data_IF_038230407062
#
_entry.id   IF_038230407062
#
_cell.length_a   1.000
_cell.length_b   1.000
_cell.length_c   1.000
_cell.angle_alpha   90.00
_cell.angle_beta   90.00
_cell.angle_gamma   90.00
#
_symmetry.space_group_name_H-M   'P 1'
#
loop_
_entity.id
_entity.type
_entity.pdbx_description
1 polymer ?
#
# COMPACT_ATOMS: atom_id res chain seq x y z
N UNK A 1 82.26 24.69 19.97
CA UNK A 1 80.82 24.89 20.87
C UNK A 1 79.93 25.87 19.47
N UNK A 2 79.24 25.75 19.44
CA UNK A 2 78.34 24.13 19.34
C UNK A 2 77.44 23.64 17.83
N UNK A 3 77.63 22.57 17.19
CA UNK A 3 76.94 22.18 16.58
C UNK A 3 75.05 21.29 16.18
N UNK A 4 74.94 21.86 15.03
CA UNK A 4 73.44 21.42 14.50
C UNK A 4 73.63 20.20 13.87
N UNK A 5 72.63 19.44 14.47
CA UNK A 5 72.22 18.19 14.21
C UNK A 5 70.93 18.31 13.29
N UNK A 6 71.21 18.02 11.78
CA UNK A 6 69.63 17.92 11.44
C UNK A 6 68.87 16.30 11.57
N UNK A 7 67.84 16.52 12.64
CA UNK A 7 67.38 14.90 12.60
C UNK A 7 66.85 14.98 11.63
N UNK A 8 66.80 13.46 10.86
CA UNK A 8 65.74 12.87 9.90
C UNK A 8 64.84 12.62 10.60
N UNK A 9 63.72 13.53 9.73
CA UNK A 9 62.16 13.63 10.30
C UNK A 9 61.73 11.93 9.49
N UNK A 10 61.55 10.74 10.69
CA UNK A 10 60.35 9.61 10.01
C UNK A 10 58.94 10.35 9.38
N UNK A 11 58.80 10.38 8.10
CA UNK A 11 57.57 10.27 8.21
C UNK A 11 56.64 9.15 8.69
N UNK A 12 55.69 8.53 9.77
CA UNK A 12 55.48 7.51 10.04
C UNK A 12 53.64 7.56 8.99
N UNK A 13 53.59 7.04 8.04
CA UNK A 13 52.88 6.53 6.81
C UNK A 13 52.11 5.34 7.10
N UNK A 14 52.34 4.41 8.15
CA UNK A 14 51.73 3.18 8.62
C UNK A 14 49.90 3.28 9.54
N UNK A 15 50.51 4.63 10.16
CA UNK A 15 49.31 4.38 11.59
C UNK A 15 47.93 5.09 10.80
N UNK A 16 48.12 6.16 9.61
CA UNK A 16 46.91 6.54 9.14
C UNK A 16 46.22 5.76 8.27
N UNK A 17 47.03 4.46 7.44
CA UNK A 17 46.49 3.35 6.46
C UNK A 17 45.62 2.60 7.48
N UNK A 18 45.53 2.28 8.62
CA UNK A 18 45.20 1.01 9.27
C UNK A 18 43.96 1.70 10.00
N UNK A 19 43.77 2.73 10.37
CA UNK A 19 42.44 3.80 10.51
C UNK A 19 41.66 3.96 9.69
N UNK A 20 42.22 4.20 8.52
CA UNK A 20 41.14 4.12 7.58
C UNK A 20 40.51 3.01 6.92
N UNK A 21 41.69 1.77 7.01
CA UNK A 21 40.85 0.62 6.72
C UNK A 21 40.07 0.26 8.24
N UNK A 22 40.03 0.53 9.63
CA UNK A 22 39.39 -0.02 10.23
C UNK A 22 38.03 0.72 9.99
N UNK A 23 38.29 2.08 9.77
CA UNK A 23 36.89 2.90 9.50
C UNK A 23 36.14 2.46 8.88
N UNK A 24 36.49 1.92 7.29
CA UNK A 24 36.07 1.49 6.47
C UNK A 24 35.10 0.06 6.37
N UNK A 25 35.95 -0.84 6.58
CA UNK A 25 35.65 -1.94 7.68
C UNK A 25 34.31 -1.68 9.02
N UNK A 26 34.58 -1.02 9.52
CA UNK A 26 33.58 -0.67 10.69
C UNK A 26 32.29 -0.15 10.01
N UNK A 27 32.15 1.00 8.94
CA UNK A 27 31.16 1.27 8.03
C UNK A 27 30.58 0.35 7.48
N UNK A 28 31.25 -0.24 6.47
CA UNK A 28 30.50 -1.80 5.90
C UNK A 28 30.09 -2.62 6.41
N UNK A 29 30.24 -2.64 7.80
CA UNK A 29 29.49 -3.65 8.90
C UNK A 29 28.69 -2.69 9.49
N UNK A 30 28.31 -1.98 9.92
CA UNK A 30 27.05 -0.66 10.26
C UNK A 30 25.61 -0.56 8.94
N UNK A 31 26.59 -0.77 7.84
CA UNK A 31 25.66 -0.77 6.45
C UNK A 31 24.42 -2.19 5.97
N UNK A 32 25.47 -3.26 6.69
CA UNK A 32 24.96 -4.65 6.90
C UNK A 32 24.61 -4.42 7.63
N UNK A 33 24.38 -4.05 8.66
CA UNK A 33 23.47 -4.58 10.01
C UNK A 33 22.02 -3.53 9.50
N UNK A 34 22.78 -2.18 9.42
CA UNK A 34 21.46 -1.38 8.53
C UNK A 34 20.45 -1.78 7.67
N UNK A 35 21.32 -2.82 6.71
CA UNK A 35 20.28 -3.51 5.77
C UNK A 35 19.45 -4.99 6.12
N UNK A 36 20.15 -5.31 6.85
CA UNK A 36 19.85 -6.69 7.36
C UNK A 36 18.43 -6.24 8.69
N UNK A 37 19.03 -4.93 9.36
CA UNK A 37 17.29 -4.48 10.22
C UNK A 37 16.08 -4.22 9.49
N UNK A 38 16.46 -3.32 8.47
CA UNK A 38 15.90 -2.71 7.32
C UNK A 38 15.34 -3.49 7.03
N UNK A 39 15.99 -4.66 5.97
CA UNK A 39 14.82 -5.94 5.53
C UNK A 39 14.32 -6.62 5.95
N UNK A 40 14.74 -6.96 7.49
CA UNK A 40 13.59 -7.96 8.56
C UNK A 40 12.56 -7.24 8.66
N UNK A 41 12.71 -5.78 9.10
CA UNK A 41 11.36 -4.98 9.31
C UNK A 41 10.49 -4.38 7.97
N UNK A 42 11.03 -4.45 7.10
CA UNK A 42 10.24 -4.50 5.49
C UNK A 42 9.86 -6.00 5.67
N UNK A 43 10.29 -7.53 5.45
CA UNK A 43 10.05 -7.95 5.70
C UNK A 43 8.60 -8.88 6.94
N UNK A 44 8.72 -7.66 7.49
CA UNK A 44 7.56 -8.25 8.55
C UNK A 44 6.70 -7.54 8.37
N UNK A 45 6.73 -6.09 7.59
CA UNK A 45 5.66 -5.42 7.63
C UNK A 45 4.66 -6.01 6.10
N UNK A 46 5.58 -6.46 5.29
CA UNK A 46 5.12 -7.45 3.95
C UNK A 46 4.19 -8.65 4.26
N UNK A 47 4.53 -9.03 5.34
CA UNK A 47 3.99 -10.39 6.26
C UNK A 47 2.68 -10.08 6.84
N UNK A 48 2.72 -9.06 7.52
CA UNK A 48 1.90 -8.41 8.37
C UNK A 48 0.69 -8.21 7.39
N UNK A 49 1.18 -7.43 6.27
CA UNK A 49 0.01 -6.41 5.36
C UNK A 49 -0.72 -8.38 5.22
N UNK A 50 0.30 -9.04 4.46
CA UNK A 50 -0.49 -10.63 3.83
C UNK A 50 -1.24 -11.02 4.69
N UNK A 51 -1.16 -10.97 6.08
CA UNK A 51 -1.75 -11.26 7.47
C UNK A 51 -2.92 -10.81 7.53
N UNK A 52 -3.37 -9.39 7.15
CA UNK A 52 -4.19 -8.76 6.78
C UNK A 52 -4.77 -8.88 6.13
N UNK A 53 -4.40 -8.90 5.18
CA UNK A 53 -5.39 -9.12 3.25
C UNK A 53 -6.01 -10.70 4.06
N UNK A 54 -5.50 -11.14 4.51
CA UNK A 54 -5.87 -12.55 4.69
C UNK A 54 -7.15 -12.57 5.79
N UNK A 55 -7.25 -12.14 6.59
CA UNK A 55 -8.35 -11.52 7.86
C UNK A 55 -9.50 -10.83 7.16
N UNK A 56 -9.25 -10.33 5.88
CA UNK A 56 -10.03 -9.20 5.43
C UNK A 56 -10.82 -9.92 4.60
N UNK A 57 -10.04 -11.11 3.99
CA UNK A 57 -10.72 -11.89 2.77
C UNK A 57 -11.66 -13.09 3.55
N UNK A 58 -11.25 -13.78 4.70
CA UNK A 58 -11.88 -14.95 5.56
C UNK A 58 -13.06 -14.77 5.60
N UNK A 59 -13.60 -12.99 6.13
CA UNK A 59 -15.19 -12.96 6.13
C UNK A 59 -15.74 -13.20 4.80
N UNK A 60 -15.47 -13.06 3.82
CA UNK A 60 -16.04 -12.79 2.60
C UNK A 60 -16.30 -13.72 1.61
N UNK A 61 -16.77 -15.15 2.40
CA UNK A 61 -16.85 -16.95 1.53
C UNK A 61 -17.77 -17.69 1.47
N UNK A 62 -18.79 -17.85 0.92
CA UNK A 62 -19.91 -18.79 0.60
C UNK A 62 -18.73 -20.57 0.15
N UNK A 63 -17.71 -20.39 0.06
CA UNK A 63 -17.45 -21.22 -0.67
C UNK A 63 -16.40 -22.11 0.42
N UNK A 64 -16.89 -22.03 1.52
CA UNK A 64 -15.55 -22.61 3.08
C UNK A 64 -14.54 -21.14 3.28
N UNK A 65 -14.52 -20.88 4.59
CA UNK A 65 -14.12 -19.86 5.60
C UNK A 65 -12.51 -19.93 4.84
N UNK A 66 -11.62 -20.74 3.81
CA UNK A 66 -10.24 -20.94 4.04
C UNK A 66 -9.29 -20.79 3.01
N UNK A 67 -10.63 -20.71 1.34
CA UNK A 67 -9.88 -21.47 0.11
C UNK A 67 -9.53 -19.97 -0.27
N UNK A 68 -9.92 -18.70 -0.63
CA UNK A 68 -9.65 -17.37 -0.91
C UNK A 68 -8.45 -16.66 -0.18
N UNK A 69 -9.08 -16.65 1.19
CA UNK A 69 -7.85 -16.16 1.78
C UNK A 69 -6.50 -16.59 1.59
N UNK A 70 -6.49 -18.30 1.81
CA UNK A 70 -5.06 -18.82 1.69
C UNK A 70 -4.70 -18.51 0.01
N UNK A 71 -5.35 -18.29 -1.17
CA UNK A 71 -5.10 -17.98 -2.05
C UNK A 71 -4.03 -16.88 -2.19
N UNK A 72 -4.89 -16.00 -1.66
CA UNK A 72 -4.24 -14.51 -1.69
C UNK A 72 -3.12 -14.48 -0.69
N UNK A 73 -2.92 -14.94 0.43
CA UNK A 73 -1.75 -14.97 1.51
C UNK A 73 -0.47 -15.51 0.47
N UNK A 74 -0.69 -16.99 -0.46
CA UNK A 74 0.04 -17.79 -1.25
C UNK A 74 0.84 -16.69 -2.32
N UNK A 75 0.16 -15.62 -2.94
CA UNK A 75 -0.03 -14.60 -4.01
C UNK A 75 1.40 -13.47 -3.19
N UNK A 76 1.02 -13.09 -1.93
CA UNK A 76 1.77 -12.23 -1.08
C UNK A 76 2.60 -12.71 -0.37
N UNK A 77 3.14 -14.36 -0.89
CA UNK A 77 4.55 -14.56 -0.31
C UNK A 77 4.51 -15.24 0.65
N UNK A 78 3.13 -15.55 1.41
CA UNK A 78 2.72 -16.59 2.66
C UNK A 78 3.49 -18.10 2.39
N UNK A 79 4.17 -18.70 3.21
CA UNK A 79 4.41 -20.11 2.69
C UNK A 79 3.10 -21.10 3.53
N UNK A 80 3.15 -20.62 4.47
CA UNK A 80 1.36 -21.12 5.47
C UNK A 80 0.89 -20.08 5.82
N UNK A 81 -0.17 -20.52 6.09
CA UNK A 81 -1.64 -19.65 6.50
C UNK A 81 -2.31 -20.66 7.61
N UNK A 82 -2.37 -20.37 8.39
CA UNK A 82 -3.30 -21.20 9.39
C UNK A 82 -4.42 -19.81 10.14
N UNK A 83 -5.91 -20.83 10.05
CA UNK A 83 -7.22 -20.19 10.16
C UNK A 83 -8.01 -20.47 11.23
N UNK A 84 -7.88 -19.76 12.35
CA UNK A 84 -8.74 -20.45 13.47
C UNK A 84 -9.42 -19.86 14.08
N UNK A 85 -10.79 -20.60 13.99
CA UNK A 85 -11.87 -19.85 14.87
C UNK A 85 -11.74 -19.59 16.36
N UNK A 86 -11.90 -18.69 17.10
CA UNK A 86 -12.08 -18.14 18.30
C UNK A 86 -13.50 -18.04 19.08
N UNK A 87 -13.81 -18.81 20.20
CA UNK A 87 -14.90 -19.25 20.91
C UNK A 87 -16.07 -17.59 20.70
N UNK A 88 -15.53 -16.69 20.91
CA UNK A 88 -16.32 -15.45 19.72
C UNK A 88 -16.42 -15.13 18.39
N UNK A 89 -15.84 -15.84 17.76
CA UNK A 89 -16.71 -15.87 16.78
C UNK A 89 -15.53 -15.67 15.67
N UNK A 90 -14.78 -15.01 16.42
CA UNK A 90 -13.15 -13.99 15.89
C UNK A 90 -12.74 -15.06 15.11
N UNK A 91 -11.74 -14.67 13.87
CA UNK A 91 -11.09 -15.66 13.00
C UNK A 91 -9.77 -15.28 13.51
N UNK A 92 -9.00 -15.77 13.88
CA UNK A 92 -7.43 -15.59 14.41
C UNK A 92 -6.51 -16.14 12.81
N UNK A 93 -5.97 -15.58 12.15
CA UNK A 93 -5.01 -15.47 10.93
C UNK A 93 -3.52 -15.64 11.45
N UNK A 94 -3.08 -16.99 11.02
CA UNK A 94 -1.70 -16.63 11.23
C UNK A 94 -0.58 -16.64 10.23
N UNK A 95 0.16 -16.09 9.82
CA UNK A 95 1.34 -16.25 8.24
C UNK A 95 2.58 -16.65 8.79
N UNK A 96 2.68 -17.30 7.38
CA UNK A 96 4.34 -17.60 8.00
C UNK A 96 5.16 -17.97 6.60
N UNK A 97 6.25 -16.68 6.51
CA UNK A 97 6.99 -16.64 5.21
C UNK A 97 8.71 -17.09 5.41
N UNK A 98 9.27 -17.73 4.64
CA UNK A 98 11.16 -17.58 5.24
C UNK A 98 11.19 -16.56 5.07
N UNK A 99 12.41 -16.16 5.67
CA UNK A 99 12.69 -14.46 6.35
C UNK A 99 13.87 -14.76 4.84
N UNK A 100 13.65 -13.45 4.21
CA UNK A 100 15.26 -12.90 3.50
C UNK A 100 16.37 -13.89 3.33
N UNK A 101 16.93 -13.92 2.58
CA UNK A 101 18.44 -14.12 2.90
C UNK A 101 19.32 -13.25 2.64
N UNK A 102 19.21 -12.85 4.18
CA UNK A 102 20.09 -11.26 4.61
C UNK A 102 21.35 -11.60 5.89
N UNK A 103 22.94 -11.38 5.31
CA UNK A 103 23.80 -11.24 6.04
C UNK A 103 23.05 -11.44 8.28
N UNK A 104 23.80 -12.05 8.70
CA UNK A 104 23.18 -11.86 9.61
C UNK A 104 21.80 -12.54 10.05
N UNK A 105 21.26 -13.08 9.36
CA UNK A 105 19.81 -14.17 9.24
C UNK A 105 19.40 -15.18 9.17
N UNK A 106 19.36 -16.17 10.25
CA UNK A 106 19.77 -18.30 10.47
C UNK A 106 18.61 -18.26 8.95
N UNK A 107 19.76 -18.82 8.56
CA UNK A 107 18.96 -19.94 6.94
C UNK A 107 17.60 -20.89 7.59
N UNK A 108 16.47 -20.91 6.69
CA UNK A 108 15.42 -21.61 7.80
C UNK A 108 14.62 -20.84 8.20
N UNK A 109 15.32 -19.66 9.02
CA UNK A 109 14.42 -18.89 9.93
C UNK A 109 13.02 -18.55 8.95
N UNK A 110 11.58 -19.17 9.55
CA UNK A 110 10.21 -18.36 9.54
C UNK A 110 10.09 -16.97 10.18
N UNK A 111 9.84 -16.30 9.69
CA UNK A 111 9.04 -14.99 9.85
C UNK A 111 7.20 -15.41 10.35
N UNK A 112 6.82 -15.12 11.23
CA UNK A 112 5.14 -15.10 11.73
C UNK A 112 4.77 -13.91 12.33
N UNK A 113 3.80 -13.66 11.10
CA UNK A 113 2.74 -12.66 11.70
C UNK A 113 1.00 -13.40 12.01
N UNK A 114 0.51 -12.03 12.64
CA UNK A 114 -0.63 -12.67 13.06
C UNK A 114 -1.85 -11.23 13.00
N UNK A 115 -2.96 -11.97 12.43
CA UNK A 115 -4.17 -10.64 12.17
C UNK A 115 -5.36 -11.44 13.04
N UNK A 116 -6.18 -10.58 13.60
CA UNK A 116 -7.70 -10.96 13.38
C UNK A 116 -8.49 -10.42 12.83
N UNK A 117 -9.62 -11.32 12.12
CA UNK A 117 -10.81 -10.89 11.63
C UNK A 117 -12.06 -10.71 12.72
N UNK A 118 -12.75 -9.88 12.53
CA UNK A 118 -13.86 -9.67 13.30
C UNK A 118 -14.91 -11.15 13.05
N UNK A 119 -16.05 -11.39 14.05
CA UNK A 119 -16.84 -12.33 13.42
C UNK A 119 -17.67 -11.92 12.25
N UNK A 120 -17.58 -12.91 11.26
CA UNK A 120 -18.68 -12.61 10.60
C UNK A 120 -19.94 -12.62 10.44
N UNK A 121 -20.70 -11.27 10.90
CA UNK A 121 -21.74 -10.91 10.94
C UNK A 121 -21.96 -11.06 9.37
N UNK A 122 -23.23 -12.61 9.49
CA UNK A 122 -23.82 -12.59 8.55
C UNK A 122 -24.77 -11.97 7.81
N UNK A 123 -24.56 -10.65 7.04
CA UNK A 123 -25.19 -9.95 6.39
C UNK A 123 -24.67 -8.78 5.94
N UNK A 124 -24.83 -8.59 4.51
CA UNK A 124 -24.54 -7.17 3.44
C UNK A 124 -23.41 -5.96 4.36
N UNK A 125 -22.49 -6.49 4.84
CA UNK A 125 -21.85 -5.23 5.73
C UNK A 125 -20.84 -5.02 5.19
N UNK A 126 -19.95 -3.49 4.61
CA UNK A 126 -18.84 -3.21 4.19
C UNK A 126 -17.25 -2.78 5.37
N UNK A 127 -17.97 -3.50 6.30
CA UNK A 127 -16.81 -3.81 7.33
C UNK A 127 -16.74 -2.80 8.79
N UNK A 128 -17.88 -1.83 9.04
CA UNK A 128 -17.90 -1.35 10.18
C UNK A 128 -19.08 0.16 9.40
N UNK A 129 -19.54 0.74 10.37
CA UNK A 129 -20.50 2.21 10.04
C UNK A 129 -19.21 3.01 9.68
N UNK A 130 -19.66 3.16 8.21
CA UNK A 130 -19.06 3.98 7.35
C UNK A 130 -19.48 5.76 8.11
N UNK A 131 -18.51 6.75 8.13
CA UNK A 131 -19.25 7.68 8.70
C UNK A 131 -20.22 8.21 8.26
N UNK A 132 -20.94 9.16 9.11
CA UNK A 132 -22.29 9.72 8.85
C UNK A 132 -22.43 10.95 7.59
N UNK A 133 -23.26 10.46 6.83
CA UNK A 133 -22.89 10.96 5.45
C UNK A 133 -22.30 9.99 3.97
N UNK A 134 -21.60 9.12 4.48
CA UNK A 134 -21.27 7.80 4.04
C UNK A 134 -22.07 7.70 2.50
N UNK A 135 -21.58 7.10 1.60
CA UNK A 135 -22.73 6.32 0.42
C UNK A 135 -23.04 5.29 0.89
N UNK A 136 -24.30 4.99 1.03
CA UNK A 136 -24.52 3.71 1.44
C UNK A 136 -25.63 2.65 0.11
N UNK A 137 -25.83 3.67 -0.84
CA UNK A 137 -26.49 2.83 -1.86
C UNK A 137 -25.67 1.76 -2.96
N UNK A 138 -26.54 1.22 -3.64
CA UNK A 138 -25.81 0.51 -4.85
C UNK A 138 -24.14 0.83 -5.05
N UNK A 139 -23.51 0.24 -5.60
CA UNK A 139 -22.29 0.39 -6.25
C UNK A 139 -21.93 -0.48 -7.80
N UNK A 140 -21.41 -0.02 -8.21
CA UNK A 140 -20.88 -0.60 -9.80
C UNK A 140 -19.25 -0.13 -10.12
N UNK A 141 -19.23 -1.59 -10.73
CA UNK A 141 -17.95 -1.67 -11.31
C UNK A 141 -17.47 -1.01 -12.82
N UNK A 142 -16.36 0.14 -12.63
CA UNK A 142 -16.11 0.32 -14.01
C UNK A 142 -14.86 0.39 -14.32
N UNK A 143 -14.17 0.35 -15.95
CA UNK A 143 -12.69 -0.11 -16.26
C UNK A 143 -11.75 0.33 -14.84
N UNK A 144 -11.18 -1.27 -15.05
CA UNK A 144 -9.62 -1.13 -13.66
C UNK A 144 -10.34 -1.65 -12.38
N UNK A 145 -11.77 -1.97 -12.19
CA UNK A 145 -12.30 -2.24 -11.31
C UNK A 145 -12.74 -1.87 -10.01
N UNK A 146 -12.40 -0.50 -10.14
CA UNK A 146 -13.17 0.65 -9.09
C UNK A 146 -14.47 0.73 -9.34
N UNK A 147 -15.29 0.94 -8.03
CA UNK A 147 -16.55 0.84 -7.55
C UNK A 147 -17.22 2.41 -7.41
N UNK A 148 -18.33 2.42 -7.89
CA UNK A 148 -18.74 4.11 -7.31
C UNK A 148 -20.10 3.97 -7.25
N UNK A 149 -20.84 5.27 -7.00
CA UNK A 149 -22.37 5.17 -7.23
C UNK A 149 -23.11 5.19 -8.82
N UNK A 150 -24.16 4.51 -8.93
CA UNK A 150 -24.65 4.30 -10.65
C UNK A 150 -24.35 5.53 -11.58
N UNK A 151 -24.75 6.38 -11.04
CA UNK A 151 -24.95 7.73 -11.49
C UNK A 151 -23.25 8.07 -12.11
N UNK A 152 -22.29 8.35 -10.95
CA UNK A 152 -21.10 8.50 -11.17
C UNK A 152 -20.22 7.13 -11.86
N UNK A 153 -20.58 6.09 -11.81
CA UNK A 153 -20.20 4.99 -12.57
C UNK A 153 -20.85 5.26 -14.44
N UNK A 154 -21.81 5.55 -14.62
CA UNK A 154 -22.15 6.05 -15.89
C UNK A 154 -21.77 7.29 -16.57
N UNK A 155 -21.64 7.98 -16.03
CA UNK A 155 -20.32 9.32 -16.13
C UNK A 155 -19.08 8.82 -16.34
N UNK A 156 -18.33 8.20 -15.34
CA UNK A 156 -17.13 7.52 -15.70
C UNK A 156 -16.72 6.73 -17.25
N UNK A 157 -18.21 5.97 -17.57
CA UNK A 157 -18.06 4.98 -18.15
C UNK A 157 -18.68 5.74 -19.86
N UNK A 158 -18.82 7.01 -19.87
CA UNK A 158 -19.02 7.90 -20.79
C UNK A 158 -17.73 8.83 -21.18
N UNK A 159 -17.07 9.57 -20.26
CA UNK A 159 -15.75 10.20 -20.13
C UNK A 159 -14.88 9.06 -20.49
N UNK A 160 -14.63 7.62 -20.02
CA UNK A 160 -13.93 6.74 -20.83
C UNK A 160 -14.01 6.47 -22.38
N UNK A 161 -15.37 6.02 -22.82
CA UNK A 161 -15.76 5.79 -24.10
C UNK A 161 -15.38 6.96 -25.09
N UNK A 162 -15.65 8.38 -24.66
CA UNK A 162 -14.87 9.45 -25.72
C UNK A 162 -13.68 9.54 -25.47
N UNK A 163 -12.88 9.15 -24.42
CA UNK A 163 -11.38 9.09 -24.53
C UNK A 163 -10.81 7.97 -25.71
N UNK A 164 -11.33 7.21 -25.34
CA UNK A 164 -11.46 6.16 -26.10
C UNK A 164 -11.34 6.19 -27.48
N UNK A 165 -12.19 7.08 -28.05
CA UNK A 165 -12.54 7.43 -29.63
C UNK A 165 -11.24 8.38 -29.57
N UNK A 166 -10.59 9.28 -29.07
CA UNK A 166 -9.41 10.08 -28.65
C UNK A 166 -8.36 9.29 -29.20
N UNK A 167 -8.03 8.20 -28.26
CA UNK A 167 -6.92 6.84 -28.71
C UNK A 167 -6.24 7.65 -27.00
N UNK A 168 -7.18 8.24 -25.72
CA UNK A 168 -6.84 7.68 -24.30
C UNK A 168 -7.50 6.55 -23.99
N UNK A 169 -6.89 6.29 -23.15
CA UNK A 169 -7.06 4.51 -22.36
C UNK A 169 -7.36 5.53 -20.40
N UNK A 170 -8.76 5.32 -20.39
CA UNK A 170 -8.93 5.44 -18.69
C UNK A 170 -9.29 4.82 -18.02
N UNK A 171 -8.52 4.07 -17.21
CA UNK A 171 -8.57 3.16 -16.09
C UNK A 171 -8.60 3.74 -14.86
N UNK A 172 -9.69 3.35 -14.28
CA UNK A 172 -9.88 3.91 -12.07
C UNK A 172 -9.29 2.68 -11.53
N UNK A 173 -8.17 3.07 -10.80
CA UNK A 173 -7.66 2.09 -10.21
C UNK A 173 -8.22 1.82 -8.62
N UNK A 174 -8.58 2.88 -8.29
CA UNK A 174 -9.32 2.92 -7.20
C UNK A 174 -10.91 4.17 -7.36
N UNK A 175 -12.11 3.31 -6.32
CA UNK A 175 -13.33 3.87 -6.46
C UNK A 175 -14.13 4.49 -4.66
N UNK A 176 -14.66 3.79 -4.46
CA UNK A 176 -15.50 3.37 -3.24
C UNK A 176 -14.66 2.97 -2.30
N UNK A 177 -14.14 3.47 -1.41
CA UNK A 177 -13.69 2.68 -0.24
C UNK A 177 -14.82 3.49 1.05
N UNK A 178 -15.25 2.36 1.70
CA UNK A 178 -15.67 2.35 3.31
C UNK A 178 -14.42 2.85 4.37
N UNK A 179 -15.03 3.22 5.60
CA UNK A 179 -14.24 3.39 6.30
C UNK A 179 -13.33 2.28 6.83
N UNK A 180 -13.40 1.10 7.18
CA UNK A 180 -12.33 0.16 7.16
C UNK A 180 -11.14 -0.30 6.39
N UNK A 181 -11.43 0.18 4.93
CA UNK A 181 -10.83 0.03 3.73
C UNK A 181 -9.90 1.19 4.18
N UNK A 182 -10.11 1.95 4.47
CA UNK A 182 -9.92 3.87 4.72
C UNK A 182 -8.48 3.44 5.86
N UNK A 183 -8.79 2.80 6.88
CA UNK A 183 -8.17 2.66 8.03
C UNK A 183 -6.68 2.04 7.82
N UNK A 184 -7.35 0.93 7.17
CA UNK A 184 -5.84 -0.38 6.78
C UNK A 184 -5.19 0.36 5.76
N UNK A 185 -5.46 1.26 4.53
CA UNK A 185 -4.62 2.25 3.70
C UNK A 185 -4.12 3.58 4.66
N UNK A 186 -4.46 3.95 5.52
CA UNK A 186 -3.84 4.87 6.40
C UNK A 186 -2.58 4.44 7.37
N UNK A 187 -3.62 3.08 8.16
CA UNK A 187 -2.18 2.49 8.83
C UNK A 187 -0.93 2.49 7.86
N UNK A 188 -1.03 1.71 6.54
CA UNK A 188 0.04 1.33 5.80
C UNK A 188 0.25 2.57 5.46
N UNK A 189 0.21 3.85 4.66
CA UNK A 189 0.64 4.89 4.14
C UNK A 189 0.79 6.21 4.95
N UNK A 190 0.20 5.79 6.35
CA UNK A 190 0.71 7.03 7.11
C UNK A 190 -0.03 8.37 6.43
N UNK A 191 -0.09 9.54 7.60
CA UNK A 191 -0.87 10.85 7.44
C UNK A 191 -0.56 11.96 6.40
N UNK A 192 0.87 11.37 5.95
CA UNK A 192 1.03 12.11 4.30
C UNK A 192 0.86 11.60 3.25
N UNK A 193 0.18 10.25 2.77
CA UNK A 193 0.10 10.18 1.73
C UNK A 193 -1.36 9.43 1.75
N UNK A 194 -2.17 9.27 3.18
CA UNK A 194 -3.28 9.07 2.94
C UNK A 194 -4.07 9.81 3.97
N UNK A 195 -5.48 9.90 3.99
CA UNK A 195 -6.40 10.87 4.11
C UNK A 195 -7.05 9.82 5.91
N UNK A 196 -6.80 10.64 7.36
CA UNK A 196 -7.46 9.62 8.59
C UNK A 196 -8.91 8.87 7.95
N UNK A 197 -9.19 7.72 8.22
CA UNK A 197 -10.72 7.76 8.22
C UNK A 197 -11.72 8.12 8.40
N UNK A 198 -12.91 8.02 7.63
CA UNK A 198 -13.93 9.29 8.28
C UNK A 198 -13.86 10.34 6.65
N UNK A 199 -12.43 10.71 6.47
CA UNK A 199 -12.33 12.03 6.62
C UNK A 199 -12.01 11.84 4.96
N UNK A 200 -12.13 11.07 4.06
CA UNK A 200 -11.41 10.64 2.73
C UNK A 200 -12.85 10.50 1.79
N UNK A 201 -13.04 11.67 0.58
CA UNK A 201 -14.14 11.64 0.13
C UNK A 201 -14.44 10.53 -0.42
N UNK A 202 -13.51 9.08 -0.66
CA UNK A 202 -13.77 7.79 -1.90
C UNK A 202 -15.04 7.25 -1.02
N UNK A 203 -15.56 7.40 0.38
CA UNK A 203 -16.66 7.23 1.18
C UNK A 203 -18.29 7.94 0.16
N UNK A 204 -17.81 9.06 -0.45
CA UNK A 204 -18.59 8.93 -1.24
C UNK A 204 -19.53 8.25 -2.29
N UNK A 205 -18.59 7.71 -2.83
CA UNK A 205 -18.94 6.61 -4.08
C UNK A 205 -18.71 7.24 -5.32
N UNK A 206 -18.23 8.96 -5.11
CA UNK A 206 -18.17 9.69 -6.54
C UNK A 206 -16.48 9.99 -6.70
N UNK A 207 -15.78 9.31 -6.41
CA UNK A 207 -14.40 9.57 -6.24
C UNK A 207 -13.50 8.61 -7.30
N UNK A 208 -12.66 9.07 -7.67
CA UNK A 208 -12.12 7.92 -8.98
C UNK A 208 -10.52 8.37 -8.62
N UNK A 209 -9.39 7.59 -8.74
CA UNK A 209 -8.37 7.58 -8.73
C UNK A 209 -8.09 7.17 -9.99
N UNK A 210 -7.61 7.90 -11.08
CA UNK A 210 -7.43 7.41 -12.51
C UNK A 210 -5.88 7.64 -12.87
N UNK A 211 -5.71 6.07 -13.46
CA UNK A 211 -4.30 5.70 -14.01
C UNK A 211 -3.97 7.05 -15.04
N UNK A 212 -3.15 8.55 -15.15
CA UNK A 212 -2.57 9.37 -16.00
C UNK A 212 -1.80 9.04 -15.86
N UNK A 213 -0.62 8.98 -15.00
CA UNK A 213 0.99 9.25 -14.94
C UNK A 213 0.97 10.84 -14.78
N UNK A 214 2.49 11.27 -14.58
CA UNK A 214 2.34 12.57 -14.57
C UNK A 214 1.61 14.15 -14.52
N UNK A 215 1.77 14.71 -14.08
CA UNK A 215 0.72 16.37 -14.39
C UNK A 215 1.25 16.43 -15.52
N UNK A 216 0.66 16.64 -16.24
CA UNK A 216 0.59 17.57 -17.54
C UNK A 216 1.36 15.95 -18.33
N UNK A 217 0.76 14.56 -18.67
CA UNK A 217 0.91 13.64 -19.17
C UNK A 217 -0.07 13.79 -20.52
N UNK A 218 0.00 12.98 -21.14
CA UNK A 218 -1.14 13.36 -22.44
C UNK A 218 -2.63 12.93 -21.91
N UNK A 219 -2.95 11.35 -20.62
CA UNK A 219 -4.02 11.40 -20.09
C UNK A 219 -4.74 12.48 -19.29
N UNK A 220 -3.59 13.26 -18.78
CA UNK A 220 -3.68 14.30 -17.55
C UNK A 220 -4.09 15.51 -18.51
N UNK A 221 -3.76 15.90 -19.42
CA UNK A 221 -3.91 17.10 -20.33
C UNK A 221 -5.22 16.71 -21.09
N UNK A 222 -5.69 15.48 -21.24
CA UNK A 222 -6.85 15.12 -21.68
C UNK A 222 -7.81 14.83 -20.75
N UNK A 223 -8.15 14.56 -19.67
CA UNK A 223 -8.84 15.01 -18.61
C UNK A 223 -9.44 16.02 -18.19
N UNK A 224 -8.47 17.24 -18.13
CA UNK A 224 -8.14 18.39 -18.07
C UNK A 224 -9.25 19.52 -18.95
N UNK A 225 -9.12 18.75 -20.13
CA UNK A 225 -9.97 19.38 -21.02
C UNK A 225 -10.98 18.80 -21.20
N UNK A 226 -11.38 17.55 -20.88
CA UNK A 226 -12.71 16.79 -21.31
C UNK A 226 -13.26 16.63 -20.16
N UNK A 227 -12.98 16.50 -18.77
CA UNK A 227 -13.43 15.90 -17.47
C UNK A 227 -14.35 16.54 -16.89
N UNK A 228 -14.41 18.32 -16.61
CA UNK A 228 -15.51 19.01 -16.42
C UNK A 228 -16.82 18.68 -17.71
N UNK A 229 -16.71 18.41 -18.68
CA UNK A 229 -17.68 17.90 -19.67
C UNK A 229 -18.51 16.95 -19.69
N UNK A 230 -17.97 15.81 -18.53
CA UNK A 230 -18.91 14.74 -17.56
C UNK A 230 -19.03 14.83 -16.68
N UNK A 231 -18.99 15.87 -16.31
CA UNK A 231 -18.90 16.08 -14.63
C UNK A 231 -17.95 15.88 -13.83
N UNK A 232 -16.76 15.85 -14.48
CA UNK A 232 -15.16 15.31 -13.40
C UNK A 232 -14.93 16.28 -13.07
N UNK A 233 -13.88 16.93 -11.86
CA UNK A 233 -13.07 17.43 -11.83
C UNK A 233 -11.66 17.35 -10.90
N UNK A 234 -10.37 17.58 -10.98
CA UNK A 234 -9.41 17.78 -10.60
C UNK A 234 -9.72 17.86 -9.13
N UNK A 235 -9.54 16.66 -8.11
CA UNK A 235 -9.99 17.35 -7.17
C UNK A 235 -9.41 18.36 -6.01
N UNK A 236 -7.71 17.45 -6.28
CA UNK A 236 -6.85 18.36 -5.71
C UNK A 236 -5.55 18.62 -6.67
N UNK A 237 -5.01 19.44 -6.54
CA UNK A 237 -3.97 20.04 -7.43
C UNK A 237 -2.71 19.61 -7.79
N UNK A 238 -2.03 18.97 -6.38
CA UNK A 238 -1.28 18.18 -6.80
C UNK A 238 -1.55 16.52 -6.92
N UNK A 239 -2.48 16.11 -6.79
CA UNK A 239 -2.84 14.94 -7.34
C UNK A 239 -3.54 14.66 -8.82
N UNK A 240 -2.46 14.55 -9.81
CA UNK A 240 -3.15 14.58 -11.42
C UNK A 240 -4.18 13.56 -11.30
N UNK A 241 -4.27 12.34 -10.65
CA UNK A 241 -4.86 11.01 -10.89
C UNK A 241 -6.11 11.04 -10.00
N UNK A 242 -6.21 11.94 -9.48
CA UNK A 242 -7.44 12.24 -8.35
C UNK A 242 -8.76 13.08 -8.54
N UNK A 243 -9.83 12.36 -9.74
CA UNK A 243 -11.00 12.75 -10.27
C UNK A 243 -12.09 12.92 -9.12
N UNK A 244 -12.76 13.72 -8.89
CA UNK A 244 -13.78 13.78 -8.12
C UNK A 244 -15.68 13.81 -9.32
N UNK A 245 -16.74 13.12 -9.51
CA UNK A 245 -17.74 13.68 -10.23
C UNK A 245 -18.64 14.45 -9.41
N UNK A 246 -18.83 15.28 -9.40
CA UNK A 246 -19.66 17.04 -9.06
C UNK A 246 -21.17 16.84 -8.97
N UNK A 247 -22.00 16.25 -9.68
CA UNK A 247 -23.38 15.82 -9.48
C UNK A 247 -23.65 15.17 -8.56
N UNK A 248 -22.83 14.24 -7.38
CA UNK A 248 -23.29 13.66 -6.46
C UNK A 248 -23.47 12.18 -7.30
N UNK A 249 -23.92 11.10 -6.08
CA UNK A 249 -24.72 10.17 -6.18
C UNK A 249 -26.58 10.88 -6.01
#
# INVERSE_FOLDING_TARGET
MPGSRHRCGHREHGSAAILVVGILVGAMFLIALLGAVGGAYVAHAELQQAADIVAASAERGGDGPGGRARRLARANGARRVQLTSAADGRIHVVVQRAAPKLFGVPAGMMLEAEAWAAPSIAGDGDGGPNPPGAYAGPLETVPGGARACPRAAAAFNAMAGDASRDGVALVATSGFRSYAEQAVLYARLGPRLAAPPGTSRHHDATEFDIAVGPAGSPTHRWLTAHGPTHGFIQRYSWEPWHWGFVAGC
#
